data_IF_560317244825
#
_entry.id   IF_560317244825
#
_cell.length_a   1.000
_cell.length_b   1.000
_cell.length_c   1.000
_cell.angle_alpha   90.00
_cell.angle_beta   90.00
_cell.angle_gamma   90.00
#
_symmetry.space_group_name_H-M   'P 1'
#
loop_
_entity.id
_entity.type
_entity.pdbx_description
1 polymer ?
2 non-polymer ?
3 non-polymer ?
4 non-polymer ?
5 water ?
#
# COMPACT_ATOMS: atom_id res chain seq x y z
N UNK A 1 -23.66 4.02 9.83
CA UNK A 1 -22.64 3.88 8.78
C UNK A 1 -21.68 2.71 9.14
N UNK A 2 -21.93 1.55 8.52
CA UNK A 2 -21.31 0.23 8.84
C UNK A 2 -19.84 0.24 8.38
N UNK A 3 -18.91 0.13 9.35
CA UNK A 3 -17.45 0.20 9.12
C UNK A 3 -16.92 1.64 9.17
N UNK A 4 -17.62 2.57 8.53
CA UNK A 4 -17.24 4.01 8.45
C UNK A 4 -17.08 4.59 9.87
N UNK A 5 -17.95 4.19 10.83
CA UNK A 5 -17.93 4.67 12.24
C UNK A 5 -16.57 4.36 12.89
N UNK A 6 -15.85 3.33 12.43
CA UNK A 6 -14.58 2.89 13.04
C UNK A 6 -13.44 3.88 12.74
N UNK A 7 -13.65 4.80 11.80
CA UNK A 7 -12.57 5.61 11.17
C UNK A 7 -12.77 7.12 11.37
N UNK A 8 -13.67 7.52 12.26
CA UNK A 8 -14.05 8.93 12.58
C UNK A 8 -12.95 9.64 13.38
N UNK A 9 -12.09 8.90 14.06
CA UNK A 9 -10.97 9.44 14.85
C UNK A 9 -9.64 8.91 14.36
N UNK A 10 -8.59 9.16 15.14
CA UNK A 10 -7.22 8.65 14.81
C UNK A 10 -7.18 7.16 15.18
N UNK A 11 -6.74 6.31 14.26
CA UNK A 11 -6.71 4.83 14.46
C UNK A 11 -5.24 4.43 14.48
N UNK A 12 -4.72 3.77 15.55
CA UNK A 12 -3.38 3.18 15.51
C UNK A 12 -3.24 2.07 14.45
N UNK A 13 -2.05 1.96 13.85
CA UNK A 13 -1.75 1.05 12.70
C UNK A 13 -0.48 0.25 13.05
N UNK A 14 -0.50 -1.04 12.73
CA UNK A 14 0.66 -1.96 12.80
C UNK A 14 0.79 -2.58 11.42
N UNK A 15 2.00 -2.57 10.89
CA UNK A 15 2.32 -3.22 9.59
C UNK A 15 3.39 -4.27 9.86
N UNK A 16 3.20 -5.47 9.35
CA UNK A 16 4.26 -6.52 9.41
C UNK A 16 4.37 -7.13 8.02
N UNK A 17 5.55 -7.06 7.43
CA UNK A 17 5.78 -7.58 6.08
C UNK A 17 6.92 -8.60 6.12
N UNK A 18 6.69 -9.76 5.54
CA UNK A 18 7.72 -10.82 5.38
C UNK A 18 7.99 -10.94 3.89
N UNK A 19 9.25 -10.76 3.51
CA UNK A 19 9.64 -10.53 2.12
C UNK A 19 10.75 -11.48 1.71
N UNK A 20 10.74 -11.83 0.42
CA UNK A 20 11.80 -12.66 -0.21
C UNK A 20 11.87 -12.21 -1.67
N UNK A 21 12.95 -11.54 -2.06
CA UNK A 21 13.16 -11.07 -3.46
C UNK A 21 14.43 -11.74 -3.98
N UNK A 22 14.25 -12.66 -4.92
CA UNK A 22 15.42 -13.39 -5.48
C UNK A 22 16.14 -14.16 -4.35
N UNK A 23 15.42 -14.64 -3.32
CA UNK A 23 16.01 -15.43 -2.22
C UNK A 23 16.61 -14.59 -1.07
N UNK A 24 16.62 -13.25 -1.20
CA UNK A 24 17.08 -12.29 -0.16
C UNK A 24 15.88 -12.05 0.78
N UNK A 25 15.92 -12.58 1.98
CA UNK A 25 14.78 -12.50 2.92
C UNK A 25 14.92 -11.24 3.75
N UNK A 26 13.79 -10.64 4.07
CA UNK A 26 13.73 -9.42 4.89
C UNK A 26 12.36 -9.37 5.57
N UNK A 27 12.35 -8.72 6.73
CA UNK A 27 11.12 -8.40 7.47
C UNK A 27 11.08 -6.88 7.68
N UNK A 28 9.88 -6.32 7.54
CA UNK A 28 9.62 -4.90 7.81
C UNK A 28 8.52 -4.83 8.87
N UNK A 29 8.73 -3.99 9.87
CA UNK A 29 7.76 -3.77 10.96
C UNK A 29 7.41 -2.28 10.97
N UNK A 30 6.14 -1.93 10.99
CA UNK A 30 5.69 -0.53 10.94
C UNK A 30 4.68 -0.21 12.04
N UNK A 31 4.71 1.03 12.50
CA UNK A 31 3.79 1.61 13.50
C UNK A 31 3.44 3.02 13.06
N UNK A 32 2.20 3.42 13.21
CA UNK A 32 1.82 4.80 12.98
C UNK A 32 0.36 4.97 13.23
N UNK A 33 -0.27 5.86 12.47
CA UNK A 33 -1.70 6.15 12.66
C UNK A 33 -2.32 6.67 11.37
N UNK A 34 -3.63 6.50 11.30
CA UNK A 34 -4.46 6.86 10.14
C UNK A 34 -5.61 7.75 10.60
N UNK A 35 -5.91 8.80 9.82
CA UNK A 35 -6.93 9.82 10.18
C UNK A 35 -7.72 10.03 8.90
N UNK A 36 -8.68 9.12 8.69
CA UNK A 36 -9.45 8.98 7.43
C UNK A 36 -10.22 10.28 7.17
N UNK A 37 -10.55 11.03 8.22
CA UNK A 37 -11.32 12.28 8.08
C UNK A 37 -10.53 13.22 7.17
N UNK A 38 -9.20 13.10 7.21
CA UNK A 38 -8.27 13.99 6.48
C UNK A 38 -7.53 13.21 5.39
N UNK A 39 -7.90 11.95 5.18
CA UNK A 39 -7.21 11.04 4.27
C UNK A 39 -5.75 10.83 4.63
N UNK A 40 -5.37 10.91 5.91
CA UNK A 40 -3.96 11.04 6.32
C UNK A 40 -3.44 9.71 6.89
N UNK A 41 -2.28 9.27 6.43
CA UNK A 41 -1.57 8.06 6.90
C UNK A 41 -0.11 8.46 7.21
N UNK A 42 0.36 8.12 8.39
CA UNK A 42 1.75 8.38 8.87
C UNK A 42 2.26 7.05 9.40
N UNK A 43 3.39 6.58 8.91
CA UNK A 43 4.00 5.28 9.27
C UNK A 43 5.51 5.48 9.44
N UNK A 44 6.11 4.82 10.41
CA UNK A 44 7.59 4.62 10.49
C UNK A 44 7.81 3.13 10.32
N UNK A 45 8.46 2.75 9.24
CA UNK A 45 8.67 1.34 8.86
C UNK A 45 10.15 1.02 9.09
N UNK A 46 10.41 -0.11 9.73
CA UNK A 46 11.79 -0.50 10.11
C UNK A 46 12.09 -1.85 9.48
N UNK A 47 13.23 -1.97 8.81
CA UNK A 47 13.73 -3.31 8.40
C UNK A 47 14.34 -4.01 9.63
N UNK A 48 13.71 -5.06 10.14
CA UNK A 48 14.15 -5.69 11.41
C UNK A 48 15.21 -6.73 11.14
N UNK A 49 15.51 -7.04 9.90
CA UNK A 49 16.50 -8.09 9.56
C UNK A 49 17.83 -7.46 9.19
N UNK A 50 17.98 -6.14 9.26
CA UNK A 50 19.23 -5.42 8.91
C UNK A 50 19.04 -4.58 7.65
N UNK A 51 19.80 -4.87 6.60
CA UNK A 51 19.82 -4.05 5.37
C UNK A 51 18.67 -4.47 4.45
N UNK A 52 17.79 -3.54 4.07
CA UNK A 52 16.71 -3.86 3.11
C UNK A 52 17.38 -4.17 1.78
N UNK A 53 17.14 -5.34 1.14
CA UNK A 53 17.84 -5.69 -0.09
C UNK A 53 17.23 -5.12 -1.37
N UNK A 54 16.19 -4.30 -1.20
CA UNK A 54 15.54 -3.53 -2.29
C UNK A 54 15.36 -2.08 -1.84
N UNK A 55 15.09 -1.14 -2.79
CA UNK A 55 14.88 0.26 -2.45
C UNK A 55 13.53 0.44 -1.74
N UNK A 56 13.56 1.20 -0.63
CA UNK A 56 12.35 1.61 0.11
C UNK A 56 11.23 2.08 -0.83
N UNK A 57 11.47 2.97 -1.83
CA UNK A 57 10.37 3.37 -2.72
C UNK A 57 9.62 2.23 -3.40
N UNK A 58 10.25 1.08 -3.64
CA UNK A 58 9.58 -0.07 -4.30
C UNK A 58 8.60 -0.75 -3.35
N UNK A 59 8.63 -0.42 -2.07
CA UNK A 59 7.69 -1.04 -1.09
C UNK A 59 6.59 -0.06 -0.65
N UNK A 60 6.61 1.20 -1.07
CA UNK A 60 5.64 2.23 -0.59
C UNK A 60 4.23 1.77 -0.92
N UNK A 61 3.95 1.34 -2.15
CA UNK A 61 2.57 0.95 -2.49
C UNK A 61 2.14 -0.23 -1.62
N UNK A 62 3.05 -1.13 -1.29
CA UNK A 62 2.79 -2.35 -0.49
C UNK A 62 2.54 -1.96 0.98
N UNK A 63 3.36 -1.09 1.55
CA UNK A 63 3.25 -0.69 2.97
C UNK A 63 2.13 0.33 3.15
N UNK A 65 -3.26 0.28 3.25
CA UNK A 65 -4.26 0.81 4.21
C UNK A 65 -5.10 1.86 3.50
N UNK A 66 -5.73 1.47 2.38
CA UNK A 66 -6.57 2.39 1.58
C UNK A 66 -7.90 2.65 2.31
N UNK A 67 -8.15 1.97 3.42
CA UNK A 67 -9.29 2.29 4.32
C UNK A 67 -9.11 3.71 4.93
N UNK A 68 -7.91 4.32 4.87
CA UNK A 68 -7.69 5.69 5.42
C UNK A 68 -7.90 6.74 4.35
N UNK A 69 -8.30 6.38 3.12
CA UNK A 69 -8.64 7.39 2.10
C UNK A 69 -9.82 8.24 2.59
N UNK A 70 -9.80 9.51 2.27
CA UNK A 70 -10.92 10.43 2.47
C UNK A 70 -11.86 10.28 1.28
N UNK A 71 -13.05 9.77 1.52
CA UNK A 71 -14.17 9.81 0.55
C UNK A 71 -14.99 11.04 0.89
N UNK A 72 -15.10 12.03 -0.01
CA UNK A 72 -16.02 13.13 0.22
C UNK A 72 -17.41 12.58 0.58
N UNK A 73 -18.18 13.42 1.25
CA UNK A 73 -19.56 13.10 1.71
C UNK A 73 -20.37 12.60 0.51
N UNK A 74 -20.27 13.27 -0.64
CA UNK A 74 -21.01 12.91 -1.88
C UNK A 74 -20.61 11.49 -2.37
N UNK A 75 -19.46 10.93 -1.95
CA UNK A 75 -18.96 9.63 -2.48
C UNK A 75 -18.92 8.54 -1.40
N UNK A 76 -19.60 8.67 -0.25
CA UNK A 76 -19.49 7.68 0.87
C UNK A 76 -20.01 6.30 0.44
N UNK A 77 -20.91 6.22 -0.54
CA UNK A 77 -21.46 4.93 -1.08
C UNK A 77 -20.42 4.14 -1.91
N UNK A 78 -19.26 4.72 -2.22
CA UNK A 78 -18.24 4.11 -3.10
C UNK A 78 -17.03 3.64 -2.30
N UNK A 79 -17.05 3.73 -0.96
CA UNK A 79 -15.90 3.36 -0.09
C UNK A 79 -16.02 1.89 0.33
N UNK A 80 -15.51 1.00 -0.50
CA UNK A 80 -15.44 -0.45 -0.24
C UNK A 80 -14.58 -0.75 1.01
N UNK A 81 -13.47 -0.08 1.17
CA UNK A 81 -12.41 -0.49 2.15
C UNK A 81 -12.94 -0.40 3.58
N UNK A 82 -13.62 0.70 3.91
CA UNK A 82 -14.24 0.85 5.25
C UNK A 82 -15.42 -0.10 5.38
N UNK A 83 -16.16 -0.36 4.29
CA UNK A 83 -17.39 -1.18 4.40
C UNK A 83 -17.01 -2.61 4.79
N UNK A 84 -15.77 -3.05 4.50
CA UNK A 84 -15.31 -4.42 4.78
C UNK A 84 -14.91 -4.58 6.25
N UNK A 85 -14.83 -3.49 7.00
CA UNK A 85 -14.30 -3.51 8.38
C UNK A 85 -15.45 -3.77 9.35
N UNK A 86 -15.18 -4.38 10.52
CA UNK A 86 -13.81 -4.69 10.96
C UNK A 86 -13.18 -6.02 10.50
N UNK A 87 -13.99 -6.90 9.90
CA UNK A 87 -13.58 -8.26 9.46
C UNK A 87 -12.39 -8.08 8.50
N UNK A 88 -12.48 -7.07 7.63
CA UNK A 88 -11.34 -6.60 6.82
C UNK A 88 -11.33 -7.19 5.41
N UNK A 89 -10.20 -7.07 4.72
CA UNK A 89 -10.10 -7.52 3.32
C UNK A 89 -8.70 -8.05 3.05
N UNK A 90 -8.63 -8.88 2.03
CA UNK A 90 -7.35 -9.34 1.41
C UNK A 90 -7.01 -8.38 0.26
N UNK A 91 -5.80 -7.85 0.23
CA UNK A 91 -5.32 -7.11 -0.94
C UNK A 91 -4.23 -7.96 -1.59
N UNK A 92 -4.39 -8.31 -2.87
CA UNK A 92 -3.34 -8.99 -3.65
C UNK A 92 -2.86 -8.03 -4.72
N UNK A 93 -1.56 -7.97 -4.96
CA UNK A 93 -1.01 -7.21 -6.09
C UNK A 93 0.00 -8.05 -6.86
N UNK A 94 0.09 -7.85 -8.18
CA UNK A 94 1.33 -8.12 -8.92
C UNK A 94 1.91 -6.78 -9.34
N UNK A 95 3.21 -6.60 -9.11
CA UNK A 95 3.94 -5.39 -9.55
C UNK A 95 5.04 -5.79 -10.52
N UNK A 96 4.89 -5.41 -11.78
CA UNK A 96 5.90 -5.72 -12.83
C UNK A 96 6.81 -4.52 -12.99
N UNK A 97 8.08 -4.67 -12.68
CA UNK A 97 9.09 -3.63 -12.96
C UNK A 97 9.54 -3.81 -14.40
N UNK A 98 9.33 -2.80 -15.23
CA UNK A 98 9.69 -2.94 -16.66
C UNK A 98 11.18 -3.29 -16.80
N UNK A 99 11.48 -4.29 -17.62
CA UNK A 99 12.87 -4.73 -17.93
C UNK A 99 13.50 -5.23 -16.64
N UNK A 100 12.68 -5.68 -15.69
CA UNK A 100 13.20 -6.28 -14.44
C UNK A 100 12.17 -7.27 -13.91
N UNK A 101 12.24 -7.58 -12.63
CA UNK A 101 11.45 -8.68 -12.09
C UNK A 101 10.08 -8.18 -11.66
N UNK A 102 9.41 -8.97 -10.85
CA UNK A 102 8.05 -8.65 -10.37
C UNK A 102 7.91 -9.00 -8.88
N UNK A 103 7.08 -8.24 -8.19
CA UNK A 103 6.63 -8.55 -6.81
C UNK A 103 5.21 -9.12 -6.88
N UNK A 104 4.93 -10.14 -6.07
CA UNK A 104 3.57 -10.64 -5.80
C UNK A 104 3.33 -10.50 -4.32
N UNK A 105 2.25 -9.81 -3.97
CA UNK A 105 1.96 -9.47 -2.55
C UNK A 105 0.54 -9.97 -2.20
N UNK A 106 0.41 -10.45 -0.98
CA UNK A 106 -0.90 -10.75 -0.36
C UNK A 106 -0.89 -10.07 1.01
N UNK A 107 -1.86 -9.21 1.25
CA UNK A 107 -2.00 -8.50 2.53
C UNK A 107 -3.40 -8.76 3.09
N UNK A 108 -3.47 -8.99 4.39
CA UNK A 108 -4.71 -9.12 5.17
C UNK A 108 -4.76 -7.89 6.06
N UNK A 109 -5.74 -7.04 5.76
CA UNK A 109 -5.98 -5.76 6.46
C UNK A 109 -7.19 -5.98 7.35
N UNK A 110 -7.02 -5.84 8.65
CA UNK A 110 -8.19 -5.94 9.54
C UNK A 110 -7.92 -5.28 10.89
N UNK A 111 -8.96 -5.13 11.69
CA UNK A 111 -8.81 -4.67 13.08
C UNK A 111 -8.41 -5.84 13.97
N UNK A 112 -7.46 -5.57 14.87
CA UNK A 112 -7.22 -6.37 16.09
C UNK A 112 -7.53 -5.46 17.26
N UNK A 113 -8.70 -5.59 17.89
CA UNK A 113 -9.22 -4.60 18.85
C UNK A 113 -9.32 -3.25 18.18
N UNK A 114 -8.68 -2.23 18.76
CA UNK A 114 -8.79 -0.82 18.29
C UNK A 114 -7.74 -0.52 17.23
N UNK A 115 -6.91 -1.50 16.85
CA UNK A 115 -5.72 -1.30 16.01
C UNK A 115 -5.98 -1.91 14.64
N UNK A 116 -5.70 -1.15 13.59
CA UNK A 116 -5.78 -1.61 12.18
C UNK A 116 -4.41 -2.25 11.87
N UNK A 117 -4.45 -3.52 11.50
CA UNK A 117 -3.25 -4.37 11.24
C UNK A 117 -3.23 -4.72 9.74
N UNK A 118 -2.03 -4.74 9.17
CA UNK A 118 -1.78 -5.16 7.76
C UNK A 118 -0.66 -6.22 7.80
N UNK A 119 -1.01 -7.50 7.68
CA UNK A 119 -0.07 -8.64 7.65
C UNK A 119 0.20 -8.93 6.17
N UNK A 120 1.44 -8.76 5.71
CA UNK A 120 1.77 -8.76 4.26
C UNK A 120 2.82 -9.86 3.99
N UNK A 121 2.64 -10.61 2.91
CA UNK A 121 3.68 -11.53 2.40
C UNK A 121 4.03 -11.06 0.99
N UNK A 122 5.33 -10.88 0.70
CA UNK A 122 5.84 -10.43 -0.60
C UNK A 122 6.87 -11.42 -1.12
N UNK A 123 6.74 -11.80 -2.38
CA UNK A 123 7.72 -12.66 -3.07
C UNK A 123 8.15 -11.93 -4.34
N UNK A 124 9.45 -11.71 -4.53
CA UNK A 124 9.98 -11.10 -5.75
C UNK A 124 10.81 -12.10 -6.52
N UNK A 125 10.59 -12.22 -7.82
CA UNK A 125 11.36 -13.16 -8.69
C UNK A 125 11.82 -12.44 -9.95
N UNK A 126 12.87 -12.98 -10.57
CA UNK A 126 13.28 -12.61 -11.96
C UNK A 126 13.99 -11.24 -11.99
N UNK A 127 14.49 -10.76 -10.81
CA UNK A 127 15.24 -9.49 -10.72
C UNK A 127 16.63 -9.73 -11.29
N UNK A 128 17.21 -8.71 -11.95
CA UNK A 128 18.64 -8.65 -12.34
C UNK A 128 19.47 -8.20 -11.14
N UNK A 129 20.61 -8.83 -10.90
CA UNK A 129 21.45 -8.56 -9.69
C UNK A 129 21.95 -7.12 -9.71
N UNK A 130 22.25 -6.54 -10.88
CA UNK A 130 22.67 -5.13 -10.95
C UNK A 130 21.64 -4.30 -11.74
N UNK A 131 20.37 -4.65 -11.61
CA UNK A 131 19.27 -3.82 -12.11
C UNK A 131 19.04 -2.66 -11.17
N UNK A 132 17.98 -1.90 -11.41
CA UNK A 132 17.66 -0.70 -10.60
C UNK A 132 17.21 -1.14 -9.21
N UNK A 133 16.62 -2.32 -9.06
CA UNK A 133 16.06 -2.73 -7.75
C UNK A 133 17.16 -3.37 -6.87
N UNK A 134 17.78 -4.49 -7.28
CA UNK A 134 18.79 -5.19 -6.43
C UNK A 134 20.10 -4.37 -6.39
N UNK A 135 20.34 -3.57 -7.44
CA UNK A 135 21.47 -2.62 -7.54
C UNK A 135 21.22 -1.33 -6.76
N UNK A 136 20.04 -1.10 -6.18
CA UNK A 136 19.73 0.10 -5.36
C UNK A 136 20.01 1.39 -6.16
N UNK A 137 19.37 1.57 -7.31
CA UNK A 137 19.65 2.72 -8.22
C UNK A 137 18.45 3.68 -8.22
N UNK A 138 17.52 3.55 -7.28
CA UNK A 138 16.33 4.44 -7.27
C UNK A 138 16.53 5.55 -6.25
N UNK A 139 15.99 6.73 -6.56
CA UNK A 139 16.06 7.93 -5.69
C UNK A 139 15.08 7.73 -4.54
N UNK A 140 15.38 8.32 -3.39
CA UNK A 140 14.56 8.24 -2.16
C UNK A 140 13.55 9.38 -2.22
N UNK A 141 12.59 9.24 -3.11
CA UNK A 141 11.52 10.24 -3.35
C UNK A 141 10.34 9.48 -3.98
N UNK A 142 9.28 10.19 -4.29
CA UNK A 142 8.02 9.55 -4.76
C UNK A 142 7.14 10.55 -5.48
N UNK A 143 6.54 10.11 -6.58
CA UNK A 143 5.69 10.96 -7.47
C UNK A 143 4.20 10.81 -7.05
N UNK A 144 3.41 11.88 -7.07
CA UNK A 144 1.94 11.81 -6.92
C UNK A 144 1.39 10.94 -8.05
N UNK A 145 0.35 10.16 -7.79
CA UNK A 145 -0.35 9.41 -8.87
C UNK A 145 -1.81 9.15 -8.48
N UNK A 146 -2.64 8.97 -9.49
CA UNK A 146 -4.09 8.64 -9.34
C UNK A 146 -4.21 7.13 -9.54
N UNK A 147 -4.99 6.46 -8.69
CA UNK A 147 -5.22 4.99 -8.75
C UNK A 147 -6.68 4.85 -9.15
N UNK A 148 -6.96 4.29 -10.33
CA UNK A 148 -8.34 4.10 -10.84
C UNK A 148 -8.90 2.80 -10.26
N UNK A 149 -10.02 2.91 -9.54
CA UNK A 149 -10.74 1.79 -8.88
C UNK A 149 -12.00 1.42 -9.67
N UNK A 150 -12.21 0.13 -9.87
CA UNK A 150 -13.43 -0.41 -10.53
C UNK A 150 -13.96 -1.58 -9.72
N UNK A 151 -15.26 -1.82 -9.76
CA UNK A 151 -15.90 -2.96 -9.07
C UNK A 151 -15.45 -4.25 -9.77
N UNK A 152 -15.20 -5.31 -8.98
CA UNK A 152 -15.08 -6.70 -9.48
C UNK A 152 -16.30 -7.44 -8.94
N UNK A 153 -17.45 -7.16 -9.53
CA UNK A 153 -18.78 -7.60 -9.03
C UNK A 153 -18.73 -9.12 -8.74
N UNK A 154 -18.07 -9.91 -9.61
CA UNK A 154 -18.06 -11.39 -9.55
C UNK A 154 -17.23 -11.87 -8.36
N UNK A 155 -16.26 -11.10 -7.89
CA UNK A 155 -15.43 -11.48 -6.71
C UNK A 155 -15.88 -10.71 -5.46
N UNK A 156 -17.03 -10.02 -5.51
CA UNK A 156 -17.58 -9.22 -4.38
C UNK A 156 -16.52 -8.24 -3.84
N UNK A 157 -15.72 -7.65 -4.73
CA UNK A 157 -14.66 -6.72 -4.34
C UNK A 157 -14.36 -5.71 -5.41
N UNK A 158 -13.11 -5.34 -5.50
CA UNK A 158 -12.64 -4.23 -6.37
C UNK A 158 -11.33 -4.67 -6.99
N UNK A 159 -10.96 -3.92 -8.01
CA UNK A 159 -9.68 -4.08 -8.70
C UNK A 159 -9.21 -2.67 -9.08
N UNK A 160 -7.94 -2.58 -9.39
CA UNK A 160 -7.29 -1.32 -9.72
C UNK A 160 -6.04 -1.70 -10.52
N UNK A 161 -5.70 -0.96 -11.57
CA UNK A 161 -4.37 -1.09 -12.20
C UNK A 161 -3.85 0.32 -12.40
N UNK A 162 -2.58 0.55 -12.14
CA UNK A 162 -1.96 1.88 -12.17
C UNK A 162 -0.47 1.72 -12.40
N UNK A 163 0.16 2.77 -12.90
CA UNK A 163 1.61 2.79 -13.21
C UNK A 163 2.30 3.74 -12.21
N UNK A 164 3.33 3.26 -11.54
CA UNK A 164 4.21 4.09 -10.67
C UNK A 164 5.52 4.31 -11.46
N UNK A 165 6.01 5.53 -11.49
CA UNK A 165 7.36 5.82 -12.05
C UNK A 165 8.31 6.15 -10.90
N UNK A 166 9.30 5.31 -10.70
CA UNK A 166 10.40 5.53 -9.71
C UNK A 166 11.54 6.27 -10.39
N UNK A 167 11.96 7.41 -9.83
CA UNK A 167 13.12 8.18 -10.33
C UNK A 167 14.39 7.35 -10.14
N UNK A 168 15.14 7.20 -11.22
CA UNK A 168 16.46 6.54 -11.19
C UNK A 168 17.54 7.59 -10.91
N UNK A 169 18.52 7.25 -10.06
CA UNK A 169 19.60 8.17 -9.64
C UNK A 169 20.29 8.81 -10.85
N UNK A 170 20.69 8.04 -11.86
CA UNK A 170 21.52 8.65 -12.93
C UNK A 170 20.62 9.44 -13.90
N UNK A 171 19.32 9.55 -13.59
CA UNK A 171 18.30 10.16 -14.47
C UNK A 171 17.44 9.07 -15.09
N UNK A 172 16.19 9.39 -15.40
CA UNK A 172 15.29 8.40 -16.02
C UNK A 172 14.34 7.81 -15.01
N UNK A 173 13.47 6.90 -15.47
CA UNK A 173 12.37 6.37 -14.62
C UNK A 173 12.33 4.84 -14.76
N UNK A 174 12.04 4.18 -13.65
CA UNK A 174 11.78 2.73 -13.59
C UNK A 174 10.25 2.56 -13.44
N UNK A 175 9.60 2.00 -14.46
CA UNK A 175 8.12 1.81 -14.45
C UNK A 175 7.82 0.60 -13.54
N UNK A 176 6.82 0.73 -12.68
CA UNK A 176 6.25 -0.38 -11.89
C UNK A 176 4.74 -0.42 -12.20
N UNK A 177 4.33 -1.36 -13.03
CA UNK A 177 2.92 -1.61 -13.43
C UNK A 177 2.23 -2.41 -12.32
N UNK A 178 1.20 -1.85 -11.66
CA UNK A 178 0.48 -2.47 -10.51
C UNK A 178 -0.86 -3.02 -10.97
N UNK A 179 -1.17 -4.27 -10.61
CA UNK A 179 -2.48 -4.92 -10.79
C UNK A 179 -2.92 -5.38 -9.41
N UNK A 180 -4.11 -4.95 -9.01
CA UNK A 180 -4.58 -5.04 -7.61
C UNK A 180 -5.96 -5.70 -7.60
N UNK A 181 -6.19 -6.60 -6.67
CA UNK A 181 -7.56 -7.06 -6.33
C UNK A 181 -7.77 -7.02 -4.83
N UNK A 182 -8.96 -6.67 -4.39
CA UNK A 182 -9.33 -6.69 -2.96
C UNK A 182 -10.63 -7.44 -2.82
N UNK A 183 -10.68 -8.31 -1.83
CA UNK A 183 -11.82 -9.20 -1.53
C UNK A 183 -12.06 -9.08 -0.03
N UNK A 184 -13.33 -9.01 0.44
CA UNK A 184 -13.60 -9.00 1.87
C UNK A 184 -13.26 -10.37 2.47
N UNK A 185 -12.86 -10.34 3.74
CA UNK A 185 -12.61 -11.55 4.57
C UNK A 185 -13.96 -12.09 5.08
N UNK A 186 -14.91 -11.23 5.46
CA UNK A 186 -16.22 -11.66 6.01
C UNK A 186 -17.20 -12.09 4.93
N UNK A 187 -18.39 -12.56 5.32
CA UNK A 187 -19.58 -12.67 4.44
C UNK A 187 -20.49 -11.44 4.66
N UNK A 188 -20.14 -10.55 5.59
CA UNK A 188 -20.80 -9.23 5.77
C UNK A 188 -20.97 -8.51 4.44
N UNK A 189 -22.06 -7.75 4.21
CA UNK A 189 -22.22 -7.00 2.96
C UNK A 189 -21.15 -5.90 2.81
N UNK A 190 -20.71 -5.62 1.59
CA UNK A 190 -19.71 -4.56 1.29
C UNK A 190 -20.21 -3.65 0.16
N UNK A 191 -19.69 -2.42 0.11
CA UNK A 191 -20.08 -1.45 -0.94
C UNK A 191 -19.28 -1.81 -2.19
N UNK A 192 -19.96 -1.97 -3.31
CA UNK A 192 -19.22 -2.23 -4.57
C UNK A 192 -19.27 -0.93 -5.34
N UNK A 193 -18.15 -0.21 -5.51
CA UNK A 193 -18.23 1.16 -5.99
C UNK A 193 -18.39 1.33 -7.51
N UNK A 194 -18.93 2.48 -7.89
CA UNK A 194 -18.84 3.03 -9.27
C UNK A 194 -17.37 3.34 -9.55
N UNK A 195 -16.98 3.35 -10.81
CA UNK A 195 -15.58 3.72 -11.17
C UNK A 195 -15.24 5.06 -10.51
N UNK A 196 -14.05 5.17 -9.97
CA UNK A 196 -13.54 6.45 -9.39
C UNK A 196 -12.02 6.33 -9.28
N UNK A 197 -11.34 7.35 -8.78
CA UNK A 197 -9.90 7.15 -8.47
C UNK A 197 -9.60 7.68 -7.07
N UNK A 198 -8.46 7.24 -6.57
CA UNK A 198 -7.81 7.71 -5.33
C UNK A 198 -6.61 8.54 -5.80
N UNK A 199 -6.57 9.79 -5.35
CA UNK A 199 -5.45 10.71 -5.55
C UNK A 199 -4.49 10.58 -4.35
N UNK A 200 -3.25 10.27 -4.64
CA UNK A 200 -2.21 10.06 -3.63
C UNK A 200 -1.20 11.19 -3.64
N UNK A 201 -0.84 11.71 -2.48
CA UNK A 201 0.46 12.40 -2.35
C UNK A 201 1.24 11.70 -1.25
N UNK A 202 2.51 11.42 -1.56
CA UNK A 202 3.40 10.55 -0.77
C UNK A 202 4.64 11.37 -0.41
N UNK A 203 5.06 11.39 0.85
CA UNK A 203 6.31 12.06 1.28
C UNK A 203 7.18 11.05 2.06
N UNK A 204 8.41 10.83 1.62
CA UNK A 204 9.38 9.89 2.24
C UNK A 204 10.41 10.72 3.01
N UNK A 205 10.76 10.30 4.22
CA UNK A 205 11.84 10.96 4.99
C UNK A 205 12.51 9.94 5.91
N UNK A 206 13.41 10.44 6.77
CA UNK A 206 14.19 9.65 7.75
C UNK A 206 13.94 10.25 9.13
N UNK A 207 13.97 9.41 10.14
CA UNK A 207 14.10 9.79 11.56
C UNK A 207 15.59 9.99 11.82
N UNK A 208 16.04 11.24 12.08
CA UNK A 208 17.46 11.50 12.25
C UNK A 208 18.06 10.70 13.42
N UNK A 209 17.22 10.19 14.33
CA UNK A 209 17.68 9.51 15.58
C UNK A 209 17.76 8.01 15.35
N UNK A 210 17.26 7.52 14.22
CA UNK A 210 17.13 6.07 13.96
C UNK A 210 18.34 5.57 13.17
N UNK A 211 19.06 4.58 13.69
CA UNK A 211 20.26 3.94 13.06
C UNK A 211 19.89 2.72 12.20
N UNK A 212 18.78 2.04 12.49
CA UNK A 212 18.32 0.92 11.65
C UNK A 212 17.84 1.48 10.30
N UNK A 213 17.84 0.63 9.29
CA UNK A 213 17.33 0.94 7.95
C UNK A 213 15.81 1.11 8.05
N UNK A 214 15.24 2.21 7.57
CA UNK A 214 13.84 2.58 7.90
C UNK A 214 13.37 3.60 6.88
N UNK A 215 12.07 3.80 6.83
CA UNK A 215 11.40 4.83 6.02
C UNK A 215 10.24 5.42 6.85
N UNK A 216 10.19 6.75 6.93
CA UNK A 216 9.03 7.51 7.46
C UNK A 216 8.19 7.86 6.24
N UNK A 217 6.92 7.49 6.27
CA UNK A 217 5.98 7.63 5.16
C UNK A 217 4.80 8.48 5.62
N UNK A 218 4.57 9.63 4.97
CA UNK A 218 3.39 10.49 5.18
C UNK A 218 2.58 10.47 3.85
N UNK A 219 1.31 10.10 3.89
CA UNK A 219 0.54 10.12 2.62
C UNK A 219 -0.86 10.67 2.91
N UNK A 220 -1.39 11.38 1.89
CA UNK A 220 -2.74 11.98 1.89
C UNK A 220 -3.43 11.40 0.67
N UNK A 221 -4.58 10.82 0.92
CA UNK A 221 -5.30 10.06 -0.12
C UNK A 221 -6.73 10.56 -0.12
N UNK A 222 -7.23 10.97 -1.28
CA UNK A 222 -8.58 11.54 -1.47
C UNK A 222 -9.22 10.87 -2.67
N UNK A 223 -10.44 10.38 -2.48
CA UNK A 223 -11.31 9.82 -3.53
C UNK A 223 -11.81 10.99 -4.38
N UNK A 224 -11.92 10.76 -5.68
CA UNK A 224 -12.46 11.73 -6.66
C UNK A 224 -12.91 10.99 -7.92
N UNK A 225 -13.28 11.72 -8.98
CA UNK A 225 -13.33 11.18 -10.35
C UNK A 225 -14.74 10.82 -10.78
N UNK A 226 -15.68 10.97 -9.85
CA UNK A 226 -17.14 11.12 -10.16
C UNK A 226 -17.27 12.29 -11.17
N UNK A 227 -17.71 11.98 -12.39
CA UNK A 227 -17.92 12.93 -13.52
C UNK A 227 -19.17 13.77 -13.21
X LIG B 1 -3.48 4.29 0.46
X LIG B 1 -3.22 3.71 1.48
X LIG C 1 -23.94 4.84 -9.25
X LIG D 1 -3.69 -9.47 -8.55
X LIG D 1 -3.49 -8.77 -7.32
X LIG D 1 -2.40 -9.83 -9.10
X LIG D 1 -4.39 -8.61 -9.48
X LIG D 1 -4.47 -10.65 -8.30
#
# INVERSE_FOLDING_TARGET
SKGEELFTGVVPILVELDGDVNGHKFSVSGEGEGDATYGKLTLKLICTTGKLPVPWPTLVTTLXLQCFARYPDHMKQHDFFKSAMPEGYVQERTIFFKDDGNYKTRAEVKFEGDTLVNRIELKGIDFKEDGNILGHKLEYNYNSHNVYITADKQKNGIKANFKIRHNIEDGGVQLADHYQQNTPIGDGPVLLPDNHYLSYQSALSKDPNEKRDHMVLLEFVTAAGIT
OXY O1 O2
ZN ZN
SO4 S O1 O2 O3 O4
#
